data_IF_547663234258
#
_entry.id   IF_547663234258
#
_cell.length_a   1.000
_cell.length_b   1.000
_cell.length_c   1.000
_cell.angle_alpha   90.00
_cell.angle_beta   90.00
_cell.angle_gamma   90.00
#
_symmetry.space_group_name_H-M   'P 1'
#
loop_
_entity.id
_entity.type
_entity.pdbx_description
1 polymer ?
#
# COMPACT_ATOMS: atom_id res chain seq x y z
N UNK A 1 45.12 -19.10 12.40
CA UNK A 1 44.28 -19.65 12.11
C UNK A 1 43.13 -18.99 13.05
N UNK A 2 43.05 -18.15 12.21
CA UNK A 2 41.96 -17.02 13.44
C UNK A 2 40.78 -17.56 13.15
N UNK A 3 39.73 -17.69 14.00
CA UNK A 3 38.27 -18.15 13.74
C UNK A 3 37.00 -17.08 12.98
N UNK A 4 36.52 -17.65 12.41
CA UNK A 4 35.78 -16.87 11.54
C UNK A 4 34.56 -16.30 12.02
N UNK A 5 33.82 -14.75 12.27
CA UNK A 5 32.81 -13.81 12.92
C UNK A 5 31.41 -14.87 12.73
N UNK A 6 30.90 -15.63 13.48
CA UNK A 6 29.67 -15.75 12.79
C UNK A 6 29.17 -14.19 12.49
N UNK A 7 28.38 -14.46 11.87
CA UNK A 7 27.18 -13.46 11.75
C UNK A 7 25.81 -13.84 12.46
N UNK A 8 25.63 -12.46 13.18
CA UNK A 8 24.21 -13.21 13.82
C UNK A 8 23.12 -13.36 12.21
N UNK A 9 22.19 -14.44 13.18
CA UNK A 9 21.22 -14.60 12.60
C UNK A 9 20.28 -13.40 11.81
N UNK A 10 19.19 -13.19 11.64
CA UNK A 10 18.74 -12.17 11.07
C UNK A 10 17.44 -12.73 12.23
N UNK A 11 17.13 -13.24 12.79
CA UNK A 11 15.96 -13.55 13.76
C UNK A 11 15.76 -12.53 15.01
N UNK A 12 16.84 -11.95 14.89
CA UNK A 12 16.91 -10.49 15.92
C UNK A 12 16.12 -9.03 15.25
N UNK A 13 16.17 -9.11 14.43
CA UNK A 13 15.38 -7.44 13.79
C UNK A 13 13.73 -8.20 13.87
N UNK A 14 13.01 -9.17 13.96
CA UNK A 14 11.87 -9.24 14.45
C UNK A 14 11.23 -9.31 15.91
N UNK A 15 12.53 -9.09 16.49
CA UNK A 15 13.05 -9.45 18.24
C UNK A 15 12.06 -8.08 18.72
N UNK A 16 12.78 -7.04 17.91
CA UNK A 16 12.78 -5.62 18.27
C UNK A 16 11.14 -5.45 18.56
N UNK A 17 10.46 -5.47 17.32
CA UNK A 17 9.11 -5.12 17.59
C UNK A 17 8.23 -5.81 18.55
N UNK A 18 8.74 -7.15 19.26
CA UNK A 18 7.99 -8.07 20.27
C UNK A 18 8.31 -7.63 21.84
N UNK A 19 9.09 -6.46 21.71
CA UNK A 19 9.84 -6.00 23.00
C UNK A 19 9.10 -4.95 23.62
N UNK A 20 8.55 -3.97 23.38
CA UNK A 20 7.58 -2.96 22.96
C UNK A 20 6.73 -3.41 24.16
N UNK A 21 6.19 -2.58 25.79
CA UNK A 21 5.40 -2.68 26.38
C UNK A 21 3.97 -2.87 25.65
N UNK A 22 2.92 -4.11 25.87
CA UNK A 22 1.53 -4.06 26.22
C UNK A 22 0.57 -2.48 26.44
N UNK A 23 0.67 -1.47 25.78
CA UNK A 23 -0.04 -0.29 26.34
C UNK A 23 -0.09 0.67 24.94
N UNK A 24 0.04 -0.12 24.19
CA UNK A 24 -1.11 0.02 23.02
C UNK A 24 -0.41 -0.68 21.51
N UNK A 25 -1.23 -2.05 21.52
CA UNK A 25 -1.32 -2.73 20.57
C UNK A 25 -2.39 -1.89 19.26
N UNK A 26 -2.17 -1.07 18.79
CA UNK A 26 -2.18 -0.72 17.77
C UNK A 26 -1.66 -1.43 16.78
N UNK A 27 -2.51 -2.25 16.33
CA UNK A 27 -1.98 -3.46 14.93
C UNK A 27 -2.25 -2.31 13.21
N UNK A 28 -0.79 -2.74 13.19
CA UNK A 28 -1.48 -2.28 11.41
C UNK A 28 -2.29 -2.88 10.64
N UNK A 29 -2.66 -4.28 11.25
CA UNK A 29 -4.05 -4.64 11.47
C UNK A 29 -5.68 -3.89 11.31
N UNK A 30 -5.45 -2.39 11.29
CA UNK A 30 -6.54 -1.56 11.59
C UNK A 30 -6.41 -0.85 10.13
N UNK A 31 -5.62 -0.97 9.53
CA UNK A 31 -5.40 -0.39 7.73
C UNK A 31 -6.38 -1.28 7.23
N UNK A 32 -6.50 -2.55 7.18
CA UNK A 32 -7.12 -3.51 6.26
C UNK A 32 -7.44 -4.56 7.59
N UNK A 33 -7.98 -4.59 8.82
CA UNK A 33 -8.94 -4.95 9.09
C UNK A 33 -10.26 -5.38 8.15
N UNK A 34 -10.53 -6.53 7.90
CA UNK A 34 -12.43 -6.54 7.26
C UNK A 34 -12.91 -5.31 7.79
N UNK A 35 -13.31 -4.79 7.32
CA UNK A 35 -14.29 -3.63 7.72
C UNK A 35 -14.72 -4.26 9.16
N UNK A 36 -14.17 -3.22 9.90
CA UNK A 36 -14.58 -3.26 10.93
C UNK A 36 -15.98 -3.95 11.18
N UNK A 37 -16.65 -4.88 12.09
CA UNK A 37 -18.38 -5.02 11.76
C UNK A 37 -18.84 -4.24 11.69
N UNK A 38 -18.43 -2.95 11.94
CA UNK A 38 -18.95 -1.36 12.14
C UNK A 38 -18.87 -0.78 10.80
N UNK A 39 -17.97 -1.19 10.06
CA UNK A 39 -17.92 -0.51 8.76
C UNK A 39 -18.46 -0.81 7.25
N UNK A 40 -18.33 -2.42 7.63
CA UNK A 40 -19.80 -3.83 6.95
C UNK A 40 -21.30 -3.17 7.43
N UNK A 41 -21.27 -3.19 9.13
CA UNK A 41 -22.40 -2.88 9.57
C UNK A 41 -23.11 -1.12 9.44
N UNK A 42 -21.68 -0.76 9.09
CA UNK A 42 -22.07 0.95 8.65
C UNK A 42 -22.97 0.70 7.41
N UNK A 43 -22.26 0.14 6.28
CA UNK A 43 -23.16 -0.21 4.70
C UNK A 43 -24.17 -0.86 4.83
N UNK A 44 -24.35 -2.09 5.55
CA UNK A 44 -25.89 -2.45 5.95
C UNK A 44 -26.50 -2.02 6.87
N UNK A 45 -26.23 -1.22 7.78
CA UNK A 45 -27.17 -0.04 8.78
C UNK A 45 -28.05 1.50 8.05
N UNK A 46 -27.47 1.67 6.56
CA UNK A 46 -28.59 2.56 5.79
C UNK A 46 -29.71 1.52 5.37
N UNK A 47 -30.86 1.52 6.36
CA UNK A 47 -31.97 0.95 5.93
C UNK A 47 -32.46 1.29 4.48
N UNK A 48 -32.44 0.40 3.39
CA UNK A 48 -32.18 0.82 2.27
C UNK A 48 -33.16 -0.60 0.99
N UNK A 49 -33.98 -0.74 1.63
CA UNK A 49 -34.41 -1.86 0.93
C UNK A 49 -34.05 -2.09 -0.89
N UNK A 50 -33.67 -0.70 -1.54
CA UNK A 50 -33.12 -0.51 -2.42
C UNK A 50 -31.45 -0.85 -2.60
N UNK A 51 -30.77 -0.96 -1.43
CA UNK A 51 -29.74 -1.43 -1.67
C UNK A 51 -29.58 -2.96 -1.94
N UNK A 52 -30.19 -3.80 -1.36
CA UNK A 52 -30.19 -4.72 -2.17
C UNK A 52 -30.23 -5.51 -3.45
N UNK A 53 -30.57 -4.31 -4.48
CA UNK A 53 -30.55 -4.36 -6.00
C UNK A 53 -29.59 -4.10 -6.48
N UNK A 54 -28.90 -3.54 -5.68
CA UNK A 54 -27.50 -2.95 -6.73
C UNK A 54 -26.56 -4.25 -6.47
N UNK A 55 -25.85 -4.18 -7.81
CA UNK A 55 -24.45 -5.30 -7.97
C UNK A 55 -23.64 -4.79 -6.84
N UNK A 56 -22.23 -5.63 -6.69
CA UNK A 56 -21.51 -5.50 -5.57
C UNK A 56 -20.23 -4.12 -6.49
N UNK A 57 -20.29 -4.33 -7.63
CA UNK A 57 -19.72 -3.05 -8.48
C UNK A 57 -19.74 -1.65 -8.72
N UNK A 58 -21.76 -1.82 -7.96
CA UNK A 58 -22.12 -0.57 -7.89
C UNK A 58 -22.14 -0.06 -6.46
N UNK A 59 -21.82 -0.94 -5.50
CA UNK A 59 -21.66 -0.49 -4.33
C UNK A 59 -20.35 -0.15 -4.22
N UNK A 60 -19.20 -0.94 -4.53
CA UNK A 60 -17.96 -0.43 -4.62
C UNK A 60 -17.91 0.69 -5.26
N UNK A 61 -18.70 1.45 -6.20
CA UNK A 61 -18.09 2.20 -6.70
C UNK A 61 -19.04 3.84 -5.98
N UNK A 62 -20.11 3.62 -5.59
CA UNK A 62 -20.73 4.19 -4.59
C UNK A 62 -19.62 4.66 -3.33
N UNK A 63 -19.43 3.22 -2.76
CA UNK A 63 -18.48 3.87 -1.56
C UNK A 63 -17.31 4.51 -2.29
N UNK A 64 -16.50 4.40 -3.29
CA UNK A 64 -15.68 5.27 -3.73
C UNK A 64 -15.90 6.80 -3.72
N UNK A 65 -16.85 6.78 -4.70
CA UNK A 65 -17.57 8.43 -5.10
C UNK A 65 -17.90 8.84 -3.51
N UNK A 66 -18.65 8.30 -3.08
CA UNK A 66 -19.26 8.94 -1.68
C UNK A 66 -18.70 9.33 -0.61
N UNK A 67 -17.38 8.25 -0.10
CA UNK A 67 -16.45 8.44 1.55
C UNK A 67 -16.02 9.96 1.19
N UNK A 68 -16.04 10.62 2.18
CA UNK A 68 -15.86 11.73 2.41
C UNK A 68 -14.29 11.78 2.95
N UNK A 69 -13.62 12.93 3.22
CA UNK A 69 -12.43 12.74 4.24
C UNK A 69 -12.73 12.84 5.44
N UNK A 70 -14.45 13.69 5.67
CA UNK A 70 -14.39 13.25 6.93
C UNK A 70 -14.88 11.97 8.08
N UNK A 71 -15.20 11.41 7.23
CA UNK A 71 -15.70 10.06 7.88
C UNK A 71 -14.40 8.76 8.05
N UNK A 72 -13.26 9.26 7.35
CA UNK A 72 -12.37 8.49 7.37
C UNK A 72 -11.74 8.12 9.19
N UNK A 73 -11.30 7.64 9.85
CA UNK A 73 -11.29 7.83 11.22
C UNK A 73 -9.58 8.16 11.52
N UNK A 74 -8.99 9.16 12.58
CA UNK A 74 -7.98 9.62 13.13
C UNK A 74 -6.98 8.43 13.09
N UNK A 75 -7.25 8.12 13.66
CA UNK A 75 -6.56 6.51 13.54
C UNK A 75 -6.37 5.77 12.30
N UNK A 76 -7.19 5.58 11.49
CA UNK A 76 -6.86 4.93 10.00
C UNK A 76 -5.89 5.77 9.18
N UNK A 77 -6.44 7.18 9.51
CA UNK A 77 -5.49 8.05 8.55
C UNK A 77 -4.01 8.53 8.81
N UNK A 78 -3.56 7.80 10.10
CA UNK A 78 -2.60 7.79 10.82
C UNK A 78 -2.09 6.06 10.35
N UNK A 79 -2.55 5.25 10.26
CA UNK A 79 -1.73 4.32 9.79
C UNK A 79 -1.82 3.86 8.46
N UNK A 80 -2.75 4.56 7.80
CA UNK A 80 -2.22 4.73 6.39
C UNK A 80 -1.47 5.67 6.36
N UNK A 81 -0.28 6.62 6.80
CA UNK A 81 0.52 7.11 6.24
C UNK A 81 1.67 6.68 7.16
N UNK A 82 1.53 5.48 7.96
CA UNK A 82 2.35 4.33 8.56
C UNK A 82 3.04 3.58 7.67
N UNK A 83 1.90 2.83 6.72
CA UNK A 83 1.79 2.23 5.64
C UNK A 83 2.27 3.04 4.85
N UNK A 84 2.08 4.12 3.79
CA UNK A 84 3.02 4.20 2.55
C UNK A 84 4.58 4.92 3.17
N UNK A 85 4.78 5.26 4.81
CA UNK A 85 6.58 4.90 4.76
C UNK A 85 6.89 3.51 4.94
N UNK A 86 6.46 2.69 5.43
CA UNK A 86 6.81 1.50 5.10
C UNK A 86 7.18 0.98 3.62
N UNK A 87 6.11 1.37 2.89
CA UNK A 87 6.19 1.40 1.31
C UNK A 87 7.07 2.01 0.84
N UNK A 88 7.53 3.65 1.03
CA UNK A 88 9.02 4.41 0.65
C UNK A 88 9.86 3.45 1.15
N UNK A 89 10.15 2.52 2.36
CA UNK A 89 11.37 2.31 2.76
C UNK A 89 11.51 1.17 2.45
N UNK A 90 10.73 0.24 1.68
CA UNK A 90 10.97 -0.67 1.01
C UNK A 90 11.23 -1.17 -0.59
N UNK A 91 10.20 -0.19 -0.92
CA UNK A 91 10.46 0.40 -2.65
C UNK A 91 11.83 1.16 -2.46
N UNK A 92 12.79 1.63 -1.65
CA UNK A 92 13.85 3.00 -2.15
C UNK A 92 14.77 1.15 -1.89
N UNK A 93 14.84 0.70 -0.55
CA UNK A 93 15.88 -0.80 -0.49
C UNK A 93 15.27 -1.98 -1.76
N UNK A 94 14.63 -1.86 -2.47
CA UNK A 94 14.09 -2.90 -3.82
C UNK A 94 14.65 -2.64 -4.96
N UNK A 95 14.74 -0.96 -4.97
CA UNK A 95 15.20 -0.22 -6.33
C UNK A 95 15.93 -0.88 -7.36
N UNK A 96 17.40 -1.37 -6.34
CA UNK A 96 18.61 -1.65 -7.35
C UNK A 96 18.37 -3.36 -7.25
N UNK A 97 17.86 -4.12 -7.02
CA UNK A 97 18.01 -5.25 -6.94
C UNK A 97 17.62 -5.91 -7.93
N UNK A 98 18.50 -7.06 -8.29
CA UNK A 98 18.35 -7.71 -10.01
C UNK A 98 17.06 -8.12 -10.62
N UNK A 99 16.11 -8.39 -9.59
CA UNK A 99 14.78 -8.80 -9.84
C UNK A 99 14.18 -7.38 -10.38
N UNK A 100 14.23 -6.06 -9.92
CA UNK A 100 14.19 -4.74 -10.16
C UNK A 100 14.70 -4.19 -12.25
N UNK A 101 16.00 -4.48 -11.54
CA UNK A 101 16.80 -4.43 -12.77
C UNK A 101 16.34 -5.42 -14.29
N UNK A 102 16.23 -6.51 -13.84
CA UNK A 102 15.37 -7.24 -15.14
C UNK A 102 14.44 -6.70 -15.46
N UNK A 103 13.42 -6.57 -14.38
CA UNK A 103 11.48 -5.96 -14.78
C UNK A 103 12.24 -4.50 -16.04
N UNK A 104 13.05 -3.88 -15.31
CA UNK A 104 12.67 -2.69 -16.19
C UNK A 104 13.35 -2.94 -17.65
N UNK A 105 14.51 -3.95 -17.61
CA UNK A 105 15.38 -4.30 -18.96
C UNK A 105 14.09 -4.56 -20.01
N UNK A 106 13.46 -5.73 -19.32
CA UNK A 106 12.87 -6.26 -20.19
C UNK A 106 11.31 -5.28 -20.57
N UNK A 107 11.21 -4.49 -20.00
CA UNK A 107 9.66 -4.05 -19.61
C UNK A 107 10.30 -2.06 -20.41
N UNK A 108 11.19 -1.94 -20.13
CA UNK A 108 11.35 -0.59 -20.91
C UNK A 108 11.26 -0.33 -22.30
N UNK A 109 10.84 -1.29 -23.10
CA UNK A 109 11.12 -1.31 -24.55
C UNK A 109 9.35 -0.94 -25.17
N UNK A 110 8.47 -1.48 -24.25
CA UNK A 110 7.31 -1.50 -24.38
C UNK A 110 6.79 0.04 -23.55
N UNK A 111 7.21 0.60 -22.89
CA UNK A 111 6.85 1.27 -22.12
C UNK A 111 7.01 2.39 -22.86
N UNK A 112 5.80 3.67 -22.56
CA UNK A 112 5.64 5.04 -23.41
C UNK A 112 7.02 5.66 -23.31
N UNK A 113 7.05 7.27 -23.13
CA UNK A 113 7.79 7.99 -22.89
C UNK A 113 6.88 8.70 -21.99
N UNK A 114 7.41 8.95 -20.54
CA UNK A 114 6.93 9.19 -20.23
C UNK A 114 7.37 10.45 -18.68
N UNK A 115 6.70 11.37 -17.65
CA UNK A 115 7.46 10.98 -16.59
C UNK A 115 7.47 10.98 -15.36
N UNK A 116 6.91 10.07 -15.20
CA UNK A 116 6.81 8.76 -13.69
C UNK A 116 7.91 8.48 -13.06
N UNK A 117 7.93 8.46 -12.05
CA UNK A 117 9.29 8.61 -11.62
C UNK A 117 9.51 6.86 -11.22
N UNK A 118 10.72 6.34 -11.42
CA UNK A 118 11.04 4.85 -10.98
C UNK A 118 11.81 5.28 -9.07
N UNK A 119 10.73 5.11 -8.04
CA UNK A 119 11.65 5.36 -6.76
C UNK A 119 12.96 4.55 -6.44
N UNK A 120 14.00 5.69 -6.23
CA UNK A 120 15.07 4.98 -5.81
C UNK A 120 16.30 4.98 -7.15
N UNK A 121 15.73 5.62 -8.42
CA UNK A 121 16.40 5.43 -9.82
C UNK A 121 16.23 6.84 -10.69
N UNK A 122 16.91 6.69 -11.88
CA UNK A 122 16.43 8.10 -12.49
C UNK A 122 15.73 8.13 -13.45
N UNK A 123 15.57 6.50 -14.07
CA UNK A 123 14.73 6.64 -15.25
C UNK A 123 13.23 7.08 -14.72
N UNK A 124 12.57 7.53 -15.82
CA UNK A 124 10.97 7.75 -15.92
C UNK A 124 10.65 6.78 -17.17
N UNK A 125 9.34 6.61 -16.59
CA UNK A 125 8.04 5.68 -17.55
C UNK A 125 6.95 6.51 -17.84
N UNK A 126 6.47 5.85 -18.27
CA UNK A 126 4.88 6.37 -17.96
C UNK A 126 4.30 5.49 -16.73
N UNK A 127 2.70 6.15 -16.77
CA UNK A 127 2.15 6.14 -15.56
C UNK A 127 2.10 4.43 -15.20
N UNK A 128 2.10 4.02 -16.11
CA UNK A 128 0.99 2.43 -15.73
C UNK A 128 3.04 1.59 -15.58
N UNK A 129 3.62 1.67 -15.90
CA UNK A 129 4.98 1.07 -16.11
C UNK A 129 5.40 1.68 -14.47
N UNK A 130 5.32 2.69 -14.27
CA UNK A 130 6.14 3.50 -13.21
C UNK A 130 5.37 2.49 -11.95
N UNK A 131 4.12 2.37 -12.10
CA UNK A 131 3.15 1.73 -10.49
C UNK A 131 3.38 0.44 -10.69
N UNK A 132 4.13 -0.48 -11.64
CA UNK A 132 4.21 -1.80 -11.70
C UNK A 132 5.85 -1.80 -11.11
N UNK A 133 6.33 -0.84 -11.58
CA UNK A 133 8.14 -1.03 -11.31
C UNK A 133 7.79 -0.92 -10.52
N UNK A 134 7.32 0.29 -9.96
CA UNK A 134 7.28 0.76 -7.80
C UNK A 134 6.56 -0.18 -7.27
N UNK A 135 5.73 -0.98 -7.39
CA UNK A 135 5.79 -2.02 -6.89
C UNK A 135 6.05 -3.35 -6.45
N UNK A 136 6.89 -3.56 -7.94
CA UNK A 136 8.01 -4.90 -7.75
C UNK A 136 8.93 -4.50 -6.78
N UNK A 137 9.67 -3.65 -6.85
CA UNK A 137 10.32 -2.88 -6.01
C UNK A 137 9.98 -2.83 -4.55
N UNK A 138 8.56 -2.30 -4.10
CA UNK A 138 8.29 -2.66 -2.79
C UNK A 138 7.88 -3.77 -2.20
N UNK A 139 7.80 -5.06 -2.77
CA UNK A 139 7.68 -6.21 -2.74
C UNK A 139 8.64 -7.07 -2.89
N UNK A 140 9.64 -6.63 -3.39
CA UNK A 140 11.12 -7.50 -3.51
C UNK A 140 11.36 -8.26 -2.53
N UNK A 141 11.24 -7.77 -1.09
CA UNK A 141 12.26 -8.06 -0.05
C UNK A 141 11.02 -8.87 0.96
N UNK A 142 9.59 -8.36 0.51
CA UNK A 142 8.08 -9.59 1.44
C UNK A 142 8.63 -8.09 2.90
N UNK A 143 8.64 -7.69 2.88
CA UNK A 143 8.75 -6.08 3.99
C UNK A 143 7.78 -5.46 3.97
N UNK A 144 7.08 -5.45 2.85
CA UNK A 144 5.92 -4.32 2.89
C UNK A 144 4.67 -5.16 3.45
N UNK A 145 3.77 -4.26 4.24
CA UNK A 145 2.63 -4.43 5.02
C UNK A 145 1.86 -5.87 4.80
N UNK A 146 1.13 -6.76 5.71
CA UNK A 146 0.97 -7.59 5.17
C UNK A 146 -0.65 -7.32 5.84
N UNK A 147 -1.79 -8.18 5.19
CA UNK A 147 -2.75 -8.29 6.01
C UNK A 147 -2.96 -9.65 6.45
N UNK A 148 -2.85 -10.26 7.94
CA UNK A 148 -2.66 -11.65 8.42
C UNK A 148 -3.64 -12.68 7.84
N UNK A 149 -5.12 -11.71 7.76
CA UNK A 149 -6.13 -12.68 7.86
C UNK A 149 -6.29 -13.18 6.26
N UNK A 150 -5.73 -12.28 5.55
CA UNK A 150 -6.20 -12.36 3.72
C UNK A 150 -4.94 -12.78 2.80
N UNK A 151 -3.95 -12.97 3.69
CA UNK A 151 -2.66 -12.70 3.29
C UNK A 151 -2.37 -12.19 2.25
N UNK A 152 -2.64 -10.97 2.27
CA UNK A 152 -2.21 -9.75 0.78
C UNK A 152 -1.54 -8.71 1.31
N UNK A 153 -0.70 -8.38 0.35
CA UNK A 153 0.13 -7.25 0.71
C UNK A 153 -0.16 -5.46 0.10
N UNK A 154 -1.46 -4.61 1.07
CA UNK A 154 -2.10 -4.08 0.30
C UNK A 154 -1.62 -3.39 -0.17
N UNK A 155 -0.41 -2.55 0.45
CA UNK A 155 0.10 -1.01 0.27
C UNK A 155 0.93 -1.36 -1.26
N UNK A 156 1.48 -2.82 -1.55
CA UNK A 156 2.34 -2.80 -2.81
C UNK A 156 1.23 -1.98 -4.20
N UNK A 157 0.60 -2.78 -4.72
CA UNK A 157 -0.27 -2.59 -5.14
C UNK A 157 -1.08 -1.46 -5.75
N UNK A 158 -1.49 -0.95 -4.16
CA UNK A 158 -2.38 1.01 -4.40
C UNK A 158 -1.12 1.66 -4.44
N UNK A 159 -0.30 2.03 -3.18
CA UNK A 159 0.42 3.39 -3.24
C UNK A 159 0.96 3.10 -4.67
N UNK A 160 1.91 2.54 -5.24
CA UNK A 160 2.31 2.58 -6.82
C UNK A 160 1.33 3.42 -7.73
N UNK A 161 0.13 3.57 -7.53
CA UNK A 161 -0.49 3.44 -8.67
C UNK A 161 -0.93 5.01 -8.51
N UNK A 162 -1.64 5.24 -6.76
CA UNK A 162 -1.56 6.37 -6.70
C UNK A 162 -0.89 7.64 -6.72
N UNK A 163 0.51 7.13 -5.96
CA UNK A 163 1.92 8.15 -6.43
C UNK A 163 1.83 8.11 -8.08
N UNK A 164 1.85 7.17 -8.57
CA UNK A 164 1.80 7.71 -10.59
C UNK A 164 1.21 8.42 -11.29
N UNK A 165 -0.37 8.00 -10.90
CA UNK A 165 -1.38 9.32 -11.10
C UNK A 165 -0.96 10.63 -10.95
N UNK A 166 -0.56 10.93 -9.60
CA UNK A 166 -0.26 12.14 -8.74
C UNK A 166 0.71 12.81 -9.73
N UNK A 167 1.44 11.95 -10.18
CA UNK A 167 2.55 12.79 -10.77
C UNK A 167 2.05 13.49 -12.08
N UNK A 168 1.08 12.44 -12.73
CA UNK A 168 0.55 12.84 -14.18
C UNK A 168 -0.58 14.02 -13.59
N UNK A 169 -1.49 13.52 -12.70
CA UNK A 169 -2.55 14.58 -12.00
C UNK A 169 -2.45 15.15 -11.09
N UNK A 170 -1.69 16.21 -11.07
CA UNK A 170 -1.01 16.64 -9.26
C UNK A 170 -2.37 16.58 -8.43
N UNK A 171 -2.44 16.39 -6.72
CA UNK A 171 -3.38 16.95 -6.40
C UNK A 171 -2.84 17.19 -4.72
N UNK A 172 -3.42 17.29 -3.70
CA UNK A 172 -3.26 17.61 -2.39
C UNK A 172 -2.50 16.27 -1.66
N UNK A 173 -2.34 16.49 -0.73
CA UNK A 173 -1.84 15.57 0.01
C UNK A 173 -3.03 14.29 0.79
N UNK A 174 -3.92 15.27 0.83
CA UNK A 174 -5.36 15.17 1.68
C UNK A 174 -6.13 13.94 0.96
N UNK A 175 -6.09 14.85 -0.56
CA UNK A 175 -6.90 13.70 -1.58
C UNK A 175 -6.03 12.44 -1.48
N UNK A 176 -5.19 12.32 -2.47
CA UNK A 176 -3.93 11.69 -2.28
C UNK A 176 -3.77 10.64 -1.24
N UNK A 177 -4.15 10.96 -0.09
CA UNK A 177 -4.27 9.84 0.97
C UNK A 177 -5.72 9.60 1.48
N UNK A 178 -6.75 9.91 1.10
CA UNK A 178 -7.74 9.78 0.53
C UNK A 178 -8.15 8.82 -0.07
N UNK A 179 -7.25 8.74 -1.26
CA UNK A 179 -7.48 7.79 -2.52
C UNK A 179 -6.54 6.43 -1.97
N UNK A 180 -5.80 6.35 -1.39
CA UNK A 180 -4.52 5.04 -0.90
C UNK A 180 -5.73 4.71 0.12
N UNK A 181 -6.46 5.12 1.18
CA UNK A 181 -7.01 4.81 2.28
C UNK A 181 -8.26 3.41 1.57
N UNK A 182 -9.00 4.32 0.49
CA UNK A 182 -10.07 3.84 0.28
C UNK A 182 -9.96 2.80 -1.02
N UNK A 183 -8.46 3.06 -1.61
CA UNK A 183 -8.07 1.61 -2.37
C UNK A 183 -7.90 0.39 -1.69
N UNK A 184 -7.01 0.38 -0.42
CA UNK A 184 -7.21 -0.47 0.86
C UNK A 184 -8.46 -0.99 1.20
N UNK A 185 -9.49 -0.30 1.03
CA UNK A 185 -10.90 -0.68 1.80
C UNK A 185 -11.61 -1.43 0.72
N UNK A 186 -10.96 -1.01 -0.93
CA UNK A 186 -11.34 -1.99 -1.69
C UNK A 186 -10.93 -3.45 -2.47
N UNK A 187 -9.68 -3.66 -2.02
CA UNK A 187 -8.66 -4.99 -1.99
C UNK A 187 -9.54 -6.16 -1.10
#
# INVERSE_FOLDING_TARGET
>A
ITPARVVPSTDNFFSFFHSARPASRVRIQTLIAPPSKAACIWLLQKDDRSAMTKNISEQIAAFAAQTAWADIPADVRHEAKRSLLNYFATAIAGSNEIGMKKSLSVLAPFAATGACKIIGRAEQVDMAFAAYLNGVSANIYDFDDTHQETVIHPTAPIAPAVFAHAEVRPCDGKALLKAFIIGGEIE
#
